data_IF_026243498366
#
_entry.id   IF_026243498366
#
_cell.length_a   1.000
_cell.length_b   1.000
_cell.length_c   1.000
_cell.angle_alpha   90.00
_cell.angle_beta   90.00
_cell.angle_gamma   90.00
#
_symmetry.space_group_name_H-M   'P 1'
#
loop_
_entity.id
_entity.type
_entity.pdbx_description
1 polymer ?
#
# COMPACT_ATOMS: atom_id res chain seq x y z
N UNK A 1 -17.59 -29.68 64.14
CA UNK A 1 -18.13 -29.14 63.21
C UNK A 1 -17.73 -27.74 62.65
N UNK A 2 -16.88 -27.82 61.62
CA UNK A 2 -16.09 -26.40 61.33
C UNK A 2 -16.60 -26.24 59.83
N UNK A 3 -17.21 -24.90 59.29
CA UNK A 3 -17.60 -24.64 58.15
C UNK A 3 -16.37 -24.39 56.79
N UNK A 4 -15.89 -24.96 56.32
CA UNK A 4 -14.28 -24.60 55.57
C UNK A 4 -15.26 -23.22 54.82
N UNK A 5 -14.32 -22.06 54.57
CA UNK A 5 -14.47 -20.53 54.16
C UNK A 5 -13.75 -20.64 52.39
N UNK A 6 -14.50 -21.06 51.33
CA UNK A 6 -14.23 -20.92 49.89
C UNK A 6 -13.38 -19.41 50.06
N UNK A 7 -12.36 -19.28 49.01
CA UNK A 7 -11.58 -18.32 48.78
C UNK A 7 -12.28 -17.54 47.66
N UNK A 8 -12.89 -15.90 47.84
CA UNK A 8 -13.73 -15.39 47.29
C UNK A 8 -13.50 -14.97 45.87
N UNK A 9 -13.61 -15.66 44.72
CA UNK A 9 -13.52 -15.23 43.10
C UNK A 9 -13.46 -13.73 43.06
N UNK A 10 -12.55 -12.69 43.30
CA UNK A 10 -12.47 -11.51 42.42
C UNK A 10 -13.64 -11.69 41.50
N UNK A 11 -13.58 -10.83 40.89
CA UNK A 11 -14.88 -10.82 40.01
C UNK A 11 -14.18 -9.32 39.59
N UNK A 12 -13.38 -9.84 38.56
CA UNK A 12 -12.93 -9.53 37.47
C UNK A 12 -13.42 -9.79 35.68
N UNK A 13 -14.60 -9.41 36.17
CA UNK A 13 -15.38 -10.10 34.74
C UNK A 13 -15.03 -9.00 33.46
N UNK A 14 -14.41 -9.65 32.63
CA UNK A 14 -13.99 -9.15 31.32
C UNK A 14 -15.61 -8.11 30.78
N UNK A 15 -15.19 -6.86 30.51
CA UNK A 15 -16.21 -5.77 30.20
C UNK A 15 -17.02 -6.62 28.67
N UNK A 16 -18.00 -6.97 28.65
CA UNK A 16 -18.59 -7.53 27.47
C UNK A 16 -19.41 -6.21 26.92
N UNK A 17 -19.10 -6.16 25.57
CA UNK A 17 -20.40 -4.45 25.34
C UNK A 17 -21.31 -4.96 25.23
N UNK A 18 -22.54 -4.14 25.54
CA UNK A 18 -24.20 -4.04 25.50
C UNK A 18 -24.56 -4.61 24.46
N UNK A 19 -23.45 -4.16 23.27
CA UNK A 19 -24.28 -4.35 22.26
C UNK A 19 -23.83 -5.83 21.64
N UNK A 20 -24.20 -7.23 21.54
CA UNK A 20 -23.21 -8.54 20.96
C UNK A 20 -22.77 -8.60 19.74
N UNK A 21 -22.72 -7.04 19.32
CA UNK A 21 -21.66 -7.64 18.03
C UNK A 21 -20.24 -7.81 18.21
N UNK A 22 -20.08 -8.87 18.07
CA UNK A 22 -18.53 -9.49 18.10
C UNK A 22 -17.42 -8.50 17.90
N UNK A 23 -16.57 -8.12 18.18
CA UNK A 23 -15.31 -7.29 17.77
C UNK A 23 -14.87 -7.49 15.93
N UNK A 24 -16.07 -6.98 15.78
CA UNK A 24 -15.63 -6.54 14.08
C UNK A 24 -14.65 -5.56 14.34
N UNK A 25 -12.92 -6.28 14.46
CA UNK A 25 -12.42 -5.25 13.69
C UNK A 25 -11.96 -4.05 13.92
N UNK A 26 -11.62 -3.67 15.59
CA UNK A 26 -10.42 -2.75 15.69
C UNK A 26 -8.92 -3.27 15.04
N UNK A 27 -9.02 -3.30 13.58
CA UNK A 27 -8.04 -2.81 13.08
C UNK A 27 -7.17 -2.37 13.53
N UNK A 28 -5.63 -2.81 13.97
CA UNK A 28 -4.73 -1.90 14.78
C UNK A 28 -4.38 -0.62 13.43
N UNK A 29 -4.81 0.50 14.13
CA UNK A 29 -4.51 1.60 13.06
C UNK A 29 -3.58 2.07 13.39
N UNK A 30 -2.51 1.61 12.23
CA UNK A 30 -0.61 1.70 11.70
C UNK A 30 -0.68 3.47 12.11
N UNK A 31 0.42 3.62 12.89
CA UNK A 31 0.60 5.03 13.88
C UNK A 31 0.84 5.73 11.80
N UNK A 32 0.49 6.80 12.18
CA UNK A 32 0.31 7.81 10.65
C UNK A 32 1.81 7.81 9.85
N UNK A 33 2.90 7.97 10.75
CA UNK A 33 4.37 8.38 10.65
C UNK A 33 4.57 6.39 9.86
N UNK A 34 4.63 5.46 10.71
CA UNK A 34 4.82 4.04 9.95
C UNK A 34 3.93 3.68 8.82
N UNK A 35 2.87 4.48 8.75
CA UNK A 35 1.82 4.37 7.73
C UNK A 35 2.47 5.01 6.23
N UNK A 36 3.32 6.23 6.68
CA UNK A 36 3.83 7.25 5.71
C UNK A 36 5.10 6.30 5.13
N UNK A 37 6.18 5.72 6.32
CA UNK A 37 6.80 5.04 5.74
C UNK A 37 6.81 3.64 5.07
N UNK A 38 5.85 3.24 5.20
CA UNK A 38 5.14 1.81 4.38
C UNK A 38 4.98 2.67 2.88
N UNK A 39 3.93 3.53 2.72
CA UNK A 39 4.06 4.00 1.86
C UNK A 39 4.74 4.22 0.71
N UNK A 40 6.00 5.42 1.42
CA UNK A 40 6.93 5.53 0.89
C UNK A 40 8.16 4.68 0.32
N UNK A 41 8.61 3.44 0.98
CA UNK A 41 9.22 2.77 0.67
C UNK A 41 8.62 1.93 0.06
N UNK A 42 7.50 1.68 -0.52
CA UNK A 42 7.12 0.64 -1.33
C UNK A 42 7.21 1.39 -2.63
N UNK A 43 6.56 3.00 -2.61
CA UNK A 43 6.70 3.74 -3.95
C UNK A 43 8.16 3.50 -4.51
N UNK A 44 9.38 3.66 -3.30
CA UNK A 44 10.78 3.85 -4.03
C UNK A 44 11.06 2.04 -4.06
N UNK A 45 10.72 1.25 -4.30
CA UNK A 45 10.68 -0.36 -4.35
C UNK A 45 10.38 -0.18 -5.40
N UNK A 46 8.93 -0.16 -5.97
CA UNK A 46 8.26 -0.55 -6.94
C UNK A 46 8.80 0.47 -8.07
N UNK A 47 9.60 1.81 -8.07
CA UNK A 47 10.38 2.47 -9.06
C UNK A 47 11.24 1.69 -9.54
N UNK A 48 11.83 1.78 -8.46
CA UNK A 48 13.30 0.59 -8.58
C UNK A 48 13.38 -0.32 -9.39
N UNK A 49 12.29 -1.45 -9.35
CA UNK A 49 12.05 -2.28 -9.64
C UNK A 49 10.95 -2.31 -11.17
N UNK A 50 10.19 -1.13 -11.57
CA UNK A 50 10.34 -1.18 -12.78
C UNK A 50 11.45 -0.66 -13.65
N UNK A 51 12.66 0.18 -13.32
CA UNK A 51 13.69 0.70 -13.71
C UNK A 51 14.83 -0.58 -14.22
N UNK A 52 14.99 -1.59 -12.89
CA UNK A 52 15.68 -2.73 -13.22
C UNK A 52 14.92 -3.67 -14.29
N UNK A 53 13.88 -3.86 -14.52
CA UNK A 53 13.14 -4.51 -15.81
C UNK A 53 13.30 -3.84 -16.85
N UNK A 54 13.22 -2.76 -17.02
CA UNK A 54 13.28 -1.89 -18.07
C UNK A 54 15.00 -2.30 -18.65
N UNK A 55 15.92 -2.58 -18.05
CA UNK A 55 17.10 -2.44 -18.13
C UNK A 55 17.63 -4.29 -18.68
N UNK A 56 16.11 -4.93 -17.95
CA UNK A 56 16.48 -6.42 -18.21
C UNK A 56 16.07 -6.38 -19.91
N UNK A 57 15.09 -5.72 -20.23
CA UNK A 57 14.74 -5.81 -21.54
C UNK A 57 13.67 -6.11 -21.37
N UNK A 58 12.82 -6.42 -19.79
CA UNK A 58 11.97 -6.81 -19.64
C UNK A 58 10.04 -5.39 -20.04
N UNK A 59 9.71 -5.60 -21.12
CA UNK A 59 8.65 -4.49 -21.29
C UNK A 59 7.16 -4.69 -20.43
N UNK A 60 6.46 -3.30 -20.01
CA UNK A 60 5.76 -3.30 -19.24
C UNK A 60 4.10 -4.19 -19.42
N UNK A 61 4.19 -4.17 -20.51
CA UNK A 61 2.98 -5.56 -21.68
C UNK A 61 3.43 -6.80 -21.31
N UNK A 62 4.65 -7.10 -20.99
CA UNK A 62 5.23 -8.83 -20.90
C UNK A 62 5.70 -9.54 -19.87
N UNK A 63 5.51 -8.44 -18.65
CA UNK A 63 6.07 -8.33 -17.28
C UNK A 63 5.61 -10.06 -16.61
N UNK A 64 4.56 -10.50 -16.72
CA UNK A 64 4.22 -11.23 -16.19
C UNK A 64 4.87 -13.08 -16.35
N UNK A 65 5.11 -13.46 -18.14
CA UNK A 65 5.42 -14.12 -18.27
C UNK A 65 7.18 -14.22 -18.31
N UNK A 66 8.09 -13.10 -18.62
CA UNK A 66 9.40 -12.90 -18.36
C UNK A 66 9.69 -12.93 -16.85
N UNK A 67 9.04 -12.17 -16.26
CA UNK A 67 9.48 -12.07 -14.93
C UNK A 67 8.93 -13.12 -14.09
N UNK A 68 8.31 -13.94 -14.34
CA UNK A 68 8.28 -15.47 -13.86
C UNK A 68 9.65 -16.35 -14.23
N UNK A 69 9.81 -16.51 -15.22
CA UNK A 69 10.99 -17.08 -15.77
C UNK A 69 12.15 -16.66 -15.26
N UNK A 70 12.02 -15.12 -14.89
CA UNK A 70 13.63 -14.82 -13.91
C UNK A 70 13.61 -15.13 -12.39
N UNK A 71 12.20 -15.07 -11.91
CA UNK A 71 11.94 -15.96 -10.70
C UNK A 71 12.84 -17.23 -10.17
N UNK A 72 12.37 -18.09 -11.40
CA UNK A 72 13.41 -19.17 -11.03
C UNK A 72 14.88 -19.51 -11.58
N UNK A 73 15.13 -18.71 -11.54
CA UNK A 73 17.05 -18.32 -11.78
C UNK A 73 17.48 -18.63 -10.40
N UNK A 74 18.41 -19.22 -10.75
CA UNK A 74 19.29 -19.35 -9.12
C UNK A 74 19.82 -18.37 -8.87
N UNK A 75 19.93 -17.28 -8.90
CA UNK A 75 20.83 -16.46 -8.64
C UNK A 75 19.90 -15.55 -7.55
N UNK A 76 18.03 -15.54 -8.42
CA UNK A 76 17.19 -14.71 -8.08
C UNK A 76 16.93 -15.37 -6.75
N UNK A 77 16.97 -17.17 -6.66
CA UNK A 77 16.36 -17.67 -5.67
C UNK A 77 17.17 -17.42 -4.43
N UNK A 78 18.49 -17.26 -4.58
CA UNK A 78 19.70 -17.34 -3.59
C UNK A 78 19.39 -16.24 -3.37
N UNK A 79 19.39 -14.76 -3.42
CA UNK A 79 19.78 -13.89 -3.36
C UNK A 79 17.86 -13.21 -2.14
N UNK A 80 16.82 -13.30 -2.75
CA UNK A 80 15.89 -13.55 -2.42
C UNK A 80 15.74 -14.16 -0.89
N UNK A 81 16.29 -15.59 -0.95
CA UNK A 81 16.09 -16.63 0.52
C UNK A 81 16.94 -15.69 1.94
N UNK A 82 17.87 -15.41 0.86
CA UNK A 82 19.53 -14.26 1.79
C UNK A 82 19.15 -12.92 2.51
N UNK A 83 18.21 -12.42 1.89
CA UNK A 83 17.91 -10.88 1.89
C UNK A 83 17.11 -10.77 2.91
N UNK A 84 17.57 -10.00 4.24
CA UNK A 84 17.17 -9.64 5.01
C UNK A 84 16.53 -8.25 5.51
N UNK A 85 15.01 -8.19 5.52
CA UNK A 85 14.74 -6.39 5.64
C UNK A 85 15.20 -5.98 7.40
N UNK A 86 15.87 -4.63 7.10
CA UNK A 86 16.69 -3.82 8.26
C UNK A 86 15.13 -3.42 9.13
N UNK A 87 15.57 -3.94 10.49
CA UNK A 87 14.54 -3.36 11.74
C UNK A 87 14.17 -1.69 11.89
N UNK A 88 15.07 -0.97 11.21
CA UNK A 88 14.94 0.69 11.15
C UNK A 88 14.61 0.97 9.50
N UNK A 89 14.11 1.77 9.71
CA UNK A 89 13.36 2.81 8.20
C UNK A 89 14.96 3.59 8.09
N UNK A 90 15.35 3.81 8.60
CA UNK A 90 16.97 4.81 8.10
C UNK A 90 17.94 3.80 7.54
N UNK A 91 17.50 2.13 7.98
CA UNK A 91 18.55 1.64 7.62
C UNK A 91 18.65 1.40 6.29
N UNK A 92 17.46 1.01 5.32
CA UNK A 92 16.84 0.77 4.27
C UNK A 92 18.08 0.81 3.51
N UNK A 93 18.30 0.38 2.27
CA UNK A 93 18.98 0.29 1.25
C UNK A 93 18.89 1.14 0.20
N UNK A 94 19.39 1.94 -0.55
CA UNK A 94 19.25 3.19 -1.05
C UNK A 94 19.63 2.43 -3.07
N UNK A 95 19.26 1.51 -3.79
CA UNK A 95 19.56 1.27 -4.90
C UNK A 95 19.66 2.51 -5.94
N UNK A 96 20.91 2.31 -6.19
CA UNK A 96 21.21 2.85 -7.71
C UNK A 96 21.15 2.61 -8.87
N UNK A 97 20.15 2.88 -9.89
CA UNK A 97 20.25 1.56 -11.08
C UNK A 97 20.65 3.25 -12.21
N UNK A 98 21.84 2.50 -12.19
CA UNK A 98 22.63 2.94 -13.63
C UNK A 98 23.23 2.31 -14.61
N UNK A 99 24.14 2.42 -15.45
CA UNK A 99 24.26 2.16 -16.43
C UNK A 99 25.69 0.73 -16.29
N UNK A 100 26.32 0.93 -14.86
CA UNK A 100 27.69 0.04 -14.37
C UNK A 100 27.17 -1.07 -13.99
N UNK A 101 26.15 -1.17 -13.81
CA UNK A 101 25.55 -2.88 -12.88
C UNK A 101 25.71 -3.49 -14.09
N UNK A 102 25.80 -4.76 -13.84
CA UNK A 102 25.99 -6.17 -14.72
C UNK A 102 24.48 -6.54 -14.71
N UNK A 103 24.26 -7.46 -15.29
CA UNK A 103 22.96 -8.56 -15.53
C UNK A 103 22.61 -9.22 -14.42
N UNK A 104 23.75 -9.63 -13.51
CA UNK A 104 23.55 -9.99 -12.33
C UNK A 104 23.86 -9.05 -11.34
N UNK A 105 23.45 -8.15 -11.09
CA UNK A 105 23.71 -7.49 -10.29
C UNK A 105 22.46 -6.66 -10.22
N UNK A 106 21.50 -6.58 -11.50
CA UNK A 106 20.78 -5.97 -11.87
C UNK A 106 19.14 -7.62 -10.82
N UNK A 107 19.39 -8.54 -11.43
CA UNK A 107 18.99 -9.85 -11.05
C UNK A 107 19.02 -9.84 -9.48
N UNK A 108 19.81 -9.64 -8.85
CA UNK A 108 20.34 -10.00 -7.40
C UNK A 108 19.92 -8.25 -6.83
N UNK A 109 19.71 -7.59 -7.33
CA UNK A 109 18.90 -6.18 -6.69
C UNK A 109 17.26 -6.60 -6.86
N UNK A 110 17.03 -7.17 -8.15
CA UNK A 110 15.71 -7.13 -8.35
C UNK A 110 14.81 -8.13 -7.15
N UNK A 111 15.51 -9.30 -6.86
CA UNK A 111 15.52 -10.55 -5.82
C UNK A 111 15.56 -9.74 -4.19
N UNK A 112 16.29 -8.75 -3.87
CA UNK A 112 16.42 -8.36 -2.57
C UNK A 112 15.27 -7.25 -2.73
N UNK A 113 14.57 -6.69 -3.86
CA UNK A 113 13.43 -5.32 -3.67
C UNK A 113 12.42 -6.82 -3.51
N UNK A 114 12.03 -7.63 -4.21
CA UNK A 114 10.89 -8.49 -4.13
C UNK A 114 10.68 -9.32 -2.60
N UNK A 115 11.86 -9.10 -1.94
CA UNK A 115 12.47 -9.98 -0.88
C UNK A 115 11.99 -9.11 0.13
N UNK A 116 11.70 -7.59 -0.02
CA UNK A 116 11.65 -6.80 0.98
C UNK A 116 10.15 -6.31 0.92
N UNK A 117 9.87 -6.57 -0.28
CA UNK A 117 8.43 -6.33 -0.41
C UNK A 117 7.39 -7.52 0.23
N UNK A 118 7.74 -9.01 0.24
CA UNK A 118 6.93 -9.18 1.10
C UNK A 118 7.50 -9.82 2.36
N UNK A 119 8.82 -8.96 3.19
CA UNK A 119 8.59 -9.32 4.36
C UNK A 119 8.38 -8.42 4.80
N UNK A 120 7.75 -7.22 4.23
CA UNK A 120 7.38 -6.11 4.74
C UNK A 120 5.56 -6.42 5.01
N UNK A 121 5.19 -7.86 4.18
CA UNK A 121 3.74 -7.85 4.12
C UNK A 121 3.07 -7.95 2.81
N UNK A 122 3.62 -7.16 1.80
CA UNK A 122 3.46 -7.47 0.42
C UNK A 122 2.50 -6.70 0.15
N UNK A 123 1.31 -6.90 -0.97
CA UNK A 123 0.28 -5.52 -1.48
C UNK A 123 -0.46 -5.18 -0.29
N UNK A 124 -1.00 -6.32 0.30
CA UNK A 124 -2.32 -6.08 1.37
C UNK A 124 -1.46 -5.03 2.28
N UNK A 125 -0.19 -4.85 2.95
CA UNK A 125 0.04 -4.00 4.13
C UNK A 125 0.19 -2.94 3.15
N UNK A 126 0.90 -2.85 2.27
CA UNK A 126 0.56 -1.29 1.16
C UNK A 126 -0.74 -0.82 1.03
N UNK A 127 -1.69 -1.57 0.63
CA UNK A 127 -3.18 -1.17 0.70
C UNK A 127 -3.71 -0.41 1.47
N UNK A 128 -3.54 -1.48 3.08
CA UNK A 128 -3.95 -1.07 3.87
C UNK A 128 -3.68 0.23 4.36
N UNK A 129 -1.98 0.53 4.36
CA UNK A 129 -1.25 1.67 4.47
C UNK A 129 -1.89 2.97 3.87
N UNK A 130 -1.76 2.91 2.34
CA UNK A 130 -2.41 3.89 1.14
C UNK A 130 -3.79 4.42 1.54
N UNK A 131 -5.08 3.21 2.43
CA UNK A 131 -6.35 3.53 2.77
C UNK A 131 -6.65 4.01 3.63
N UNK A 132 -5.96 4.30 4.53
CA UNK A 132 -5.23 4.53 5.98
C UNK A 132 -4.39 5.97 6.07
N UNK A 133 -4.05 5.97 5.57
CA UNK A 133 -3.22 7.37 4.34
C UNK A 133 -3.75 8.12 3.98
N UNK A 134 -4.60 8.00 3.15
CA UNK A 134 -5.94 8.82 2.75
C UNK A 134 -7.01 9.33 3.47
N UNK A 135 -7.39 8.83 4.80
CA UNK A 135 -7.93 9.51 5.26
C UNK A 135 -7.77 10.85 5.60
N UNK A 136 -9.26 11.51 6.10
CA UNK A 136 -9.23 13.06 6.62
C UNK A 136 -8.71 13.44 7.60
N UNK A 137 -8.43 12.44 8.14
CA UNK A 137 -7.25 12.42 9.79
C UNK A 137 -5.82 12.41 9.43
N UNK A 138 -5.26 11.90 8.24
CA UNK A 138 -4.18 11.76 8.34
C UNK A 138 -3.01 11.87 7.18
N UNK A 139 -3.43 12.67 6.27
CA UNK A 139 -2.86 13.65 4.97
C UNK A 139 -4.39 13.89 3.52
N UNK A 140 -5.02 13.12 3.75
CA UNK A 140 -6.36 13.74 3.31
C UNK A 140 -6.14 13.17 1.88
N UNK A 141 -7.55 13.07 0.73
CA UNK A 141 -7.47 12.71 0.12
C UNK A 141 -7.22 13.95 -1.31
N UNK A 142 -6.08 13.92 -1.80
CA UNK A 142 -5.95 14.86 -3.12
C UNK A 142 -6.67 15.27 -3.95
N UNK A 143 -8.05 14.67 -4.24
CA UNK A 143 -9.05 14.76 -4.98
C UNK A 143 -9.72 15.79 -4.44
N UNK A 144 -8.97 16.21 -3.30
CA UNK A 144 -10.26 17.57 -2.76
C UNK A 144 -9.57 18.62 -2.83
N UNK A 145 -7.92 18.73 -3.25
CA UNK A 145 -7.34 20.03 -3.94
C UNK A 145 -7.70 19.95 -5.43
N UNK A 146 -7.89 18.38 -6.43
CA UNK A 146 -7.95 18.56 -7.54
C UNK A 146 -9.42 19.49 -7.70
N UNK A 147 -10.51 18.99 -7.38
CA UNK A 147 -11.91 18.97 -7.56
C UNK A 147 -12.07 20.84 -6.92
N UNK A 148 -11.12 21.26 -5.79
CA UNK A 148 -10.97 23.00 -5.71
C UNK A 148 -10.31 23.32 -6.88
N UNK A 149 -9.27 23.05 -7.72
CA UNK A 149 -8.60 23.83 -8.47
C UNK A 149 -9.99 23.06 -10.13
N UNK A 150 -10.38 22.58 -9.47
CA UNK A 150 -11.21 22.31 -11.02
C UNK A 150 -12.64 23.58 -11.07
N UNK A 151 -13.12 23.82 -9.84
CA UNK A 151 -14.18 24.85 -9.30
C UNK A 151 -13.70 26.35 -9.98
N UNK A 152 -12.33 26.24 -10.15
CA UNK A 152 -11.67 28.01 -9.73
C UNK A 152 -12.32 28.35 -11.60
N UNK A 153 -12.71 29.63 -11.74
CA UNK A 153 -12.89 29.87 -13.04
C UNK A 153 -11.94 29.58 -14.45
N UNK A 154 -10.56 29.66 -14.00
CA UNK A 154 -9.73 28.67 -15.36
C UNK A 154 -9.85 27.70 -15.84
N UNK A 155 -11.14 26.94 -14.79
CA UNK A 155 -10.95 25.45 -15.34
C UNK A 155 -12.54 25.54 -15.81
N UNK A 156 -13.63 26.02 -14.80
CA UNK A 156 -14.85 25.82 -14.78
C UNK A 156 -15.64 26.01 -16.08
N UNK A 157 -15.19 27.26 -16.82
CA UNK A 157 -15.67 27.65 -18.28
C UNK A 157 -14.89 26.42 -19.44
N UNK A 158 -14.87 25.09 -18.79
CA UNK A 158 -14.25 24.10 -19.71
C UNK A 158 -14.99 22.48 -19.35
N UNK A 159 -15.52 22.41 -18.19
CA UNK A 159 -15.78 21.36 -17.25
C UNK A 159 -17.44 21.00 -17.53
N UNK A 160 -18.09 21.54 -19.25
CA UNK A 160 -19.91 21.47 -19.10
C UNK A 160 -19.27 20.09 -19.70
N UNK A 161 -20.14 19.25 -19.76
CA UNK A 161 -20.59 17.75 -19.58
C UNK A 161 -19.50 16.82 -19.95
N UNK A 162 -18.85 16.93 -18.82
CA UNK A 162 -17.12 16.37 -19.39
C UNK A 162 -17.38 14.68 -17.96
N UNK A 163 -17.00 13.55 -18.58
CA UNK A 163 -17.10 12.62 -17.67
C UNK A 163 -15.83 12.13 -16.67
N UNK A 164 -15.52 11.71 -15.69
CA UNK A 164 -14.33 10.96 -15.27
C UNK A 164 -13.91 9.82 -15.26
N UNK A 165 -13.01 9.24 -14.98
CA UNK A 165 -12.32 8.02 -15.30
C UNK A 165 -11.58 7.96 -14.15
N UNK A 166 -12.01 7.86 -12.95
CA UNK A 166 -10.57 7.45 -11.60
C UNK A 166 -10.05 6.22 -11.99
N UNK A 167 -8.86 6.21 -11.71
CA UNK A 167 -7.93 4.99 -11.30
C UNK A 167 -7.13 4.65 -9.94
N UNK A 168 -7.60 3.99 -8.85
CA UNK A 168 -7.15 3.52 -7.70
C UNK A 168 -8.48 4.19 -7.26
N UNK A 169 -9.49 3.98 -7.48
CA UNK A 169 -10.93 4.72 -6.38
C UNK A 169 -10.76 3.76 -5.20
N UNK A 170 -10.40 4.08 -3.66
CA UNK A 170 -10.61 3.41 -3.04
C UNK A 170 -11.42 3.51 -1.89
N UNK A 171 -12.59 4.15 -2.78
CA UNK A 171 -14.11 4.18 -1.93
C UNK A 171 -14.78 4.48 -3.42
N UNK A 172 -16.42 4.29 -3.45
CA UNK A 172 -17.13 4.60 -4.21
C UNK A 172 -18.28 6.04 -3.93
N UNK A 173 -17.66 6.56 -2.86
CA UNK A 173 -18.03 7.50 -2.06
C UNK A 173 -16.77 9.01 -1.80
N UNK A 174 -15.64 8.84 -2.93
CA UNK A 174 -14.80 9.97 -2.45
C UNK A 174 -15.14 11.32 -3.13
N UNK A 175 -14.17 11.90 -2.95
CA UNK A 175 -14.70 13.53 -3.50
C UNK A 175 -15.00 13.88 -5.06
N UNK A 176 -14.48 13.09 -6.06
CA UNK A 176 -14.54 13.09 -7.32
C UNK A 176 -15.73 12.71 -7.39
N UNK A 177 -16.00 11.31 -7.07
CA UNK A 177 -17.67 11.23 -6.93
C UNK A 177 -18.85 11.72 -7.03
N UNK A 178 -18.42 12.32 -5.76
CA UNK A 178 -19.51 13.40 -5.06
C UNK A 178 -19.20 14.58 -5.40
N UNK A 179 -18.43 15.36 -6.07
CA UNK A 179 -18.05 16.60 -6.16
C UNK A 179 -19.05 17.21 -7.02
N UNK A 180 -19.99 17.00 -7.68
CA UNK A 180 -21.20 17.21 -8.50
C UNK A 180 -20.72 17.79 -10.25
N UNK A 181 -19.48 18.08 -10.34
CA UNK A 181 -18.65 18.18 -11.67
C UNK A 181 -18.70 17.05 -12.65
N UNK A 182 -18.92 16.47 -12.42
CA UNK A 182 -18.41 15.44 -13.86
C UNK A 182 -19.68 14.62 -14.03
N UNK A 183 -20.50 14.61 -15.19
CA UNK A 183 -21.85 14.04 -15.65
C UNK A 183 -21.87 12.41 -15.01
N UNK A 184 -20.72 11.69 -15.60
CA UNK A 184 -20.15 10.36 -14.47
C UNK A 184 -19.20 10.05 -14.62
N UNK A 185 -18.93 9.25 -13.96
CA UNK A 185 -17.53 8.51 -12.69
C UNK A 185 -17.31 6.97 -13.27
N UNK A 186 -16.49 6.23 -14.24
CA UNK A 186 -16.46 5.28 -14.27
C UNK A 186 -14.96 5.40 -13.59
N UNK A 187 -15.12 4.22 -12.04
CA UNK A 187 -13.94 4.13 -11.37
C UNK A 187 -13.75 2.24 -11.32
N UNK A 188 -12.06 2.58 -11.24
CA UNK A 188 -11.25 1.36 -11.20
C UNK A 188 -10.37 1.02 -10.42
N UNK A 189 -10.56 -0.06 -9.24
CA UNK A 189 -9.23 -0.24 -8.66
C UNK A 189 -9.05 -1.38 -8.41
N UNK A 190 -7.87 -1.75 -7.66
CA UNK A 190 -7.23 -3.33 -7.72
C UNK A 190 -8.18 -4.41 -6.85
N UNK A 191 -8.80 -3.88 -6.04
CA UNK A 191 -9.57 -4.87 -5.01
C UNK A 191 -11.03 -4.13 -5.13
N UNK A 192 -11.88 -3.59 -6.26
CA UNK A 192 -13.10 -3.41 -6.23
C UNK A 192 -13.58 -2.49 -7.43
#
# INVERSE_FOLDING_TARGET
MAKAKKPGSGLLTRSRSITGKSALTKQKTLKPEHTRQIIRRFHVLQKSKHKILTKLGISPGFFGESYDKLKKDNLYQAEFKTFKVPAKYSDNEVYRIDNRLTKSDLIRILAKIDSEIEQRGGIEVYQCASTQGQTGKRGGDSSKKLIEWLRDENYKSRLSNVNALEIGCLSPHNVISTSGIFTSVCKIDLNS
#
